data_IF_827946390584
#
_entry.id   IF_827946390584
#
_cell.length_a   1.000
_cell.length_b   1.000
_cell.length_c   1.000
_cell.angle_alpha   90.00
_cell.angle_beta   90.00
_cell.angle_gamma   90.00
#
_symmetry.space_group_name_H-M   'P 1'
#
loop_
_entity.id
_entity.type
_entity.pdbx_description
1 polymer ?
#
# COMPACT_ATOMS: atom_id res chain seq x y z
N UNK A 1 4.93 -13.16 19.63
CA UNK A 1 4.74 -11.67 20.60
C UNK A 1 4.19 -10.41 19.97
N UNK A 2 4.79 -9.95 18.90
CA UNK A 2 4.54 -9.20 18.18
C UNK A 2 3.50 -8.19 17.93
N UNK A 3 2.29 -9.39 17.74
CA UNK A 3 1.02 -8.81 17.48
C UNK A 3 0.56 -8.09 18.35
N UNK A 4 0.80 -8.93 19.78
CA UNK A 4 0.05 -8.59 21.14
C UNK A 4 0.66 -7.20 21.09
N UNK A 5 1.47 -6.98 21.49
CA UNK A 5 1.99 -5.50 21.45
C UNK A 5 1.48 -3.94 20.51
N UNK A 6 1.57 -5.09 19.16
CA UNK A 6 1.00 -3.98 18.61
C UNK A 6 -0.83 -3.62 18.72
N UNK A 7 -1.53 -4.54 19.54
CA UNK A 7 -2.57 -4.41 19.89
C UNK A 7 -3.17 -3.54 21.07
N UNK A 8 -1.94 -3.63 21.40
CA UNK A 8 -1.96 -2.75 23.30
C UNK A 8 -1.71 -1.29 22.65
N UNK A 9 -0.94 -1.20 21.97
CA UNK A 9 -0.95 0.41 20.83
C UNK A 9 -1.98 1.18 20.39
N UNK A 10 -2.75 0.07 19.74
CA UNK A 10 -3.97 0.46 19.01
C UNK A 10 -4.49 0.45 20.13
N UNK A 11 -4.97 -0.22 21.00
CA UNK A 11 -6.12 -0.15 22.02
C UNK A 11 -5.83 1.24 22.74
N UNK A 12 -4.62 1.62 22.93
CA UNK A 12 -4.02 2.69 23.88
C UNK A 12 -4.04 3.89 23.35
N UNK A 13 -4.18 3.82 22.02
CA UNK A 13 -4.79 4.96 21.05
C UNK A 13 -6.01 5.30 20.92
N UNK A 14 -6.85 3.95 21.12
CA UNK A 14 -8.24 4.24 20.67
C UNK A 14 -8.98 4.78 22.31
N UNK A 15 -8.23 4.40 23.51
CA UNK A 15 -8.38 5.30 24.83
C UNK A 15 -8.25 6.62 24.73
N UNK A 16 -7.51 7.07 24.01
CA UNK A 16 -6.91 8.40 24.00
C UNK A 16 -7.45 9.29 23.30
N UNK A 17 -7.99 8.46 21.69
CA UNK A 17 -8.62 9.19 20.89
C UNK A 17 -10.31 8.35 20.84
N UNK A 18 -11.26 8.44 21.44
CA UNK A 18 -12.16 8.13 21.48
C UNK A 18 -13.10 7.92 20.30
N UNK A 19 -12.57 8.82 19.04
CA UNK A 19 -13.84 8.83 18.11
C UNK A 19 -13.00 7.62 16.99
N UNK A 20 -12.41 7.28 17.48
CA UNK A 20 -11.43 6.11 16.71
C UNK A 20 -11.93 4.63 17.02
N UNK A 21 -12.70 5.20 17.59
CA UNK A 21 -13.50 2.86 18.33
C UNK A 21 -14.12 2.42 17.27
N UNK A 22 -15.09 3.29 16.58
CA UNK A 22 -15.85 2.64 15.11
C UNK A 22 -15.12 1.94 14.78
N UNK A 23 -13.99 2.60 14.14
CA UNK A 23 -13.17 1.98 12.90
C UNK A 23 -12.32 0.98 13.53
N UNK A 24 -11.71 0.70 14.74
CA UNK A 24 -10.69 0.06 15.15
C UNK A 24 -11.73 -1.23 15.02
N UNK A 25 -12.88 -1.30 15.89
CA UNK A 25 -13.49 -2.12 15.79
C UNK A 25 -14.56 -3.27 14.25
N UNK A 26 -13.82 -2.05 13.58
CA UNK A 26 -14.30 -2.49 11.91
C UNK A 26 -12.95 -3.75 11.52
N UNK A 27 -11.70 -2.51 11.89
CA UNK A 27 -10.39 -3.60 11.75
C UNK A 27 -10.23 -4.87 11.75
N UNK A 28 -10.74 -5.05 13.22
CA UNK A 28 -10.91 -6.10 13.79
C UNK A 28 -11.81 -7.14 13.56
N UNK A 29 -12.69 -6.82 13.10
CA UNK A 29 -13.93 -7.96 12.01
C UNK A 29 -13.07 -8.00 10.78
N UNK A 30 -12.83 -6.79 9.97
CA UNK A 30 -12.10 -7.51 8.47
C UNK A 30 -10.64 -8.23 8.70
N UNK A 31 -9.91 -8.01 9.56
CA UNK A 31 -8.64 -8.16 9.27
C UNK A 31 -7.92 -8.61 10.61
N UNK A 32 -8.62 -9.91 11.01
CA UNK A 32 -8.79 -10.37 12.49
C UNK A 32 -6.69 -10.60 12.67
N UNK A 33 -6.05 -10.99 12.25
CA UNK A 33 -4.61 -11.51 11.97
C UNK A 33 -3.70 -10.15 11.89
N UNK A 34 -4.04 -8.80 11.43
CA UNK A 34 -3.06 -7.75 11.08
C UNK A 34 -4.15 -6.71 11.58
N UNK A 35 -5.24 -6.35 12.43
CA UNK A 35 -5.93 -5.51 12.31
C UNK A 35 -4.74 -3.77 12.59
N UNK A 36 -4.00 -4.25 13.58
CA UNK A 36 -3.49 -3.03 13.77
C UNK A 36 -2.55 -2.39 12.99
N UNK A 37 -2.13 -3.40 11.85
CA UNK A 37 -1.40 -2.76 11.37
C UNK A 37 -2.19 -2.01 10.27
N UNK A 38 -3.49 -2.72 9.59
CA UNK A 38 -4.44 -2.15 8.40
C UNK A 38 -5.17 -0.85 9.35
N UNK A 39 -5.30 -1.28 10.45
CA UNK A 39 -5.66 0.29 11.10
C UNK A 39 -4.67 1.95 11.10
N UNK A 40 -3.23 1.30 11.42
CA UNK A 40 -2.53 2.38 11.31
C UNK A 40 -2.43 3.07 10.14
N UNK A 41 -2.42 2.12 8.89
CA UNK A 41 -2.42 2.22 7.53
C UNK A 41 -3.57 3.58 7.19
N UNK A 42 -5.14 2.75 7.56
CA UNK A 42 -5.87 4.07 7.20
C UNK A 42 -5.68 5.31 7.97
N UNK A 43 -5.60 4.66 9.31
CA UNK A 43 -5.50 6.13 10.36
C UNK A 43 -3.95 7.53 9.67
N UNK A 44 -3.09 7.14 9.12
CA UNK A 44 -2.52 7.82 8.26
C UNK A 44 -3.10 8.61 7.35
N UNK A 45 -3.94 7.77 6.24
CA UNK A 45 -4.83 8.57 5.59
C UNK A 45 -5.74 9.31 6.03
N UNK A 46 -6.27 9.04 6.94
CA UNK A 46 -7.10 9.87 7.68
C UNK A 46 -6.30 10.99 8.28
N UNK A 47 -5.27 10.80 9.12
CA UNK A 47 -4.53 11.80 9.17
C UNK A 47 -4.03 13.36 8.22
N UNK A 48 -3.87 12.39 7.13
CA UNK A 48 -2.99 13.46 5.95
C UNK A 48 -4.21 14.26 5.32
N UNK A 49 -5.44 13.50 4.69
CA UNK A 49 -6.25 13.94 4.74
C UNK A 49 -7.16 15.09 6.03
N UNK A 50 -7.27 14.93 6.66
CA UNK A 50 -7.89 15.66 7.86
C UNK A 50 -6.87 17.02 7.86
N UNK A 51 -5.45 16.80 8.00
CA UNK A 51 -4.87 18.22 8.00
C UNK A 51 -4.94 18.53 7.16
N UNK A 52 -5.00 18.24 5.79
CA UNK A 52 -4.87 18.98 4.36
C UNK A 52 -6.79 19.78 3.96
N UNK A 53 -7.35 18.89 4.69
CA UNK A 53 -8.77 19.34 4.43
C UNK A 53 -8.95 21.14 4.95
N UNK A 54 -8.19 21.76 6.19
CA UNK A 54 -7.94 22.62 6.61
C UNK A 54 -9.50 22.71 7.61
N UNK A 55 -10.06 21.48 7.75
CA UNK A 55 -11.41 21.44 8.57
C UNK A 55 -11.00 21.80 10.12
N UNK A 56 -10.54 22.44 11.13
CA UNK A 56 -10.28 22.97 12.63
C UNK A 56 -10.46 21.92 13.08
N UNK A 57 -11.65 20.87 13.16
CA UNK A 57 -12.33 19.79 13.96
C UNK A 57 -11.24 18.63 13.37
N UNK A 58 -10.83 18.12 12.12
CA UNK A 58 -10.21 17.40 11.64
C UNK A 58 -8.40 17.36 11.84
N UNK A 59 -8.28 18.59 11.84
CA UNK A 59 -6.50 19.03 11.78
C UNK A 59 -6.69 18.73 13.38
N UNK A 60 -7.39 19.46 14.51
CA UNK A 60 -7.13 18.86 15.52
C UNK A 60 -7.20 17.37 16.37
N UNK A 61 -8.23 16.76 15.40
CA UNK A 61 -8.45 15.10 15.45
C UNK A 61 -7.00 14.65 15.06
N UNK A 62 -6.55 15.20 13.79
CA UNK A 62 -5.22 14.87 13.15
C UNK A 62 -3.93 14.65 14.14
N UNK A 63 -3.83 15.73 15.14
CA UNK A 63 -2.60 16.64 16.06
C UNK A 63 -2.85 15.56 16.60
N UNK A 64 -4.27 15.14 17.89
CA UNK A 64 -4.26 14.28 18.82
C UNK A 64 -3.96 13.09 18.65
N UNK A 65 -3.86 12.32 17.17
CA UNK A 65 -4.00 11.04 16.88
C UNK A 65 -1.78 11.08 16.89
N UNK A 66 -1.44 12.30 16.30
CA UNK A 66 -0.14 12.58 15.79
C UNK A 66 0.78 12.44 17.00
N UNK A 67 0.07 13.15 18.27
CA UNK A 67 1.16 13.40 19.85
C UNK A 67 0.86 12.47 20.07
N UNK A 68 -0.11 11.66 20.20
CA UNK A 68 0.21 10.33 20.96
C UNK A 68 0.60 9.26 20.22
N UNK A 69 1.25 9.41 18.97
CA UNK A 69 2.38 8.40 18.80
C UNK A 69 3.31 8.85 18.72
N UNK A 70 3.76 10.15 18.87
CA UNK A 70 4.68 10.51 18.74
C UNK A 70 5.67 10.82 20.20
N UNK A 71 4.35 10.74 21.60
CA UNK A 71 4.69 10.20 22.61
C UNK A 71 5.28 8.95 22.78
N UNK A 72 4.88 8.19 21.83
CA UNK A 72 5.23 7.22 22.36
C UNK A 72 6.75 6.29 21.44
N UNK A 73 6.71 7.04 20.49
CA UNK A 73 8.16 6.71 19.62
C UNK A 73 9.50 7.02 20.54
N UNK A 74 10.46 6.07 20.25
CA UNK A 74 11.45 6.02 20.61
C UNK A 74 11.19 5.53 22.09
N UNK A 75 10.36 5.04 23.10
CA UNK A 75 10.04 4.06 23.96
C UNK A 75 10.57 2.73 23.78
N UNK A 76 10.02 1.95 22.49
CA UNK A 76 10.45 0.76 22.72
C UNK A 76 10.39 0.42 20.75
N UNK A 77 11.66 -0.63 20.56
CA UNK A 77 11.91 -1.20 18.37
C UNK A 77 10.55 -1.26 18.30
N UNK A 78 9.81 -2.28 18.85
CA UNK A 78 8.60 -2.75 18.17
C UNK A 78 7.23 -1.92 17.40
N UNK A 79 7.16 -0.97 18.85
CA UNK A 79 6.35 0.46 18.56
C UNK A 79 6.87 0.96 17.61
N UNK A 80 8.08 1.43 17.58
CA UNK A 80 9.32 2.51 16.76
C UNK A 80 8.58 1.74 15.58
N UNK A 81 9.07 0.13 15.37
CA UNK A 81 8.57 -0.40 13.81
C UNK A 81 7.50 -0.55 13.37
N UNK A 82 6.09 -1.02 14.35
CA UNK A 82 5.33 -0.72 13.82
C UNK A 82 5.06 0.79 13.20
N UNK A 83 4.47 2.08 13.90
CA UNK A 83 4.65 3.13 13.52
C UNK A 83 5.09 3.38 12.36
N UNK A 84 6.70 3.14 12.05
CA UNK A 84 6.99 3.48 11.04
C UNK A 84 6.73 2.66 9.64
N UNK A 85 6.31 1.29 9.95
CA UNK A 85 5.58 0.65 8.85
C UNK A 85 4.43 0.81 8.68
N UNK A 86 3.31 1.11 9.53
CA UNK A 86 2.25 0.92 9.48
C UNK A 86 1.27 2.39 9.33
N UNK A 87 2.48 3.26 9.61
CA UNK A 87 1.67 5.01 9.34
C UNK A 87 2.38 5.60 9.29
N UNK A 88 4.13 5.85 9.47
CA UNK A 88 4.94 7.13 9.04
C UNK A 88 5.11 6.52 6.85
N UNK A 89 5.21 5.17 6.94
CA UNK A 89 5.29 4.62 5.33
C UNK A 89 4.43 5.36 4.62
N UNK A 90 3.02 5.60 4.82
CA UNK A 90 2.11 6.05 3.82
C UNK A 90 1.65 7.86 4.05
N UNK A 91 2.90 8.70 4.74
CA UNK A 91 2.93 9.94 4.74
C UNK A 91 3.66 10.86 3.19
N UNK A 92 3.29 11.53 2.89
CA UNK A 92 3.38 12.40 1.94
C UNK A 92 5.07 12.43 1.78
N UNK A 93 5.76 12.48 0.58
CA UNK A 93 7.12 12.57 0.70
C UNK A 93 7.82 14.33 0.94
N UNK A 94 9.18 14.15 1.42
CA UNK A 94 9.42 15.62 2.28
C UNK A 94 9.17 16.79 1.12
N UNK A 95 9.60 16.07 0.14
CA UNK A 95 9.57 17.26 -1.26
C UNK A 95 8.77 17.18 -2.36
N UNK A 96 7.85 16.71 -2.09
CA UNK A 96 6.52 16.38 -2.61
C UNK A 96 5.38 17.27 -2.63
N UNK A 97 4.40 17.61 -3.50
CA UNK A 97 3.08 18.41 -3.54
C UNK A 97 2.23 18.37 -1.81
N UNK A 98 2.41 17.45 -0.97
CA UNK A 98 2.01 17.07 -0.03
C UNK A 98 2.58 17.03 1.62
N UNK A 99 3.60 17.65 0.80
CA UNK A 99 4.81 17.97 2.30
C UNK A 99 4.44 18.48 3.25
N UNK A 100 3.24 19.51 2.65
CA UNK A 100 2.32 20.32 3.84
C UNK A 100 2.19 19.22 5.21
N UNK A 101 1.50 18.33 5.11
CA UNK A 101 0.94 17.29 5.96
C UNK A 101 1.65 16.79 7.17
N UNK A 102 3.40 16.39 6.67
CA UNK A 102 4.54 16.49 7.89
C UNK A 102 4.31 17.50 8.51
N UNK A 103 3.87 18.61 8.53
CA UNK A 103 3.32 19.81 9.67
C UNK A 103 2.60 19.75 10.97
N UNK A 104 1.92 18.34 10.85
CA UNK A 104 1.10 17.65 11.65
C UNK A 104 1.77 16.88 12.96
N UNK A 105 2.76 16.04 12.34
CA UNK A 105 4.14 14.97 13.22
C UNK A 105 4.70 15.79 14.15
N UNK A 106 4.65 15.82 15.12
CA UNK A 106 6.19 15.71 15.81
C UNK A 106 7.53 16.02 15.70
N UNK A 107 8.10 16.11 16.08
CA UNK A 107 10.03 16.46 16.03
C UNK A 107 10.27 14.41 15.79
N UNK A 108 10.16 13.54 16.28
CA UNK A 108 10.79 12.34 16.23
C UNK A 108 9.78 11.74 15.04
N UNK A 109 8.51 11.79 14.99
CA UNK A 109 7.49 10.99 14.09
C UNK A 109 8.33 11.80 12.50
N UNK A 110 8.77 13.32 12.47
CA UNK A 110 9.46 14.36 11.25
C UNK A 110 9.58 13.76 10.72
N UNK A 111 10.99 13.42 11.91
CA UNK A 111 12.71 13.12 11.53
C UNK A 111 12.77 11.29 11.22
N UNK A 112 11.73 10.74 11.29
CA UNK A 112 11.82 9.50 10.95
C UNK A 112 11.01 8.94 9.55
N UNK A 113 10.01 9.90 9.67
CA UNK A 113 9.11 10.10 7.64
C UNK A 113 10.04 10.43 7.06
N UNK A 114 11.22 11.67 7.39
CA UNK A 114 11.94 12.27 6.46
C UNK A 114 13.05 11.22 6.04
N UNK A 115 13.61 10.07 7.46
CA UNK A 115 14.44 9.27 7.00
C UNK A 115 13.55 8.10 6.16
N UNK A 116 12.72 7.44 6.48
CA UNK A 116 11.81 6.73 5.36
C UNK A 116 11.55 7.11 4.09
N UNK A 117 11.02 8.78 3.91
CA UNK A 117 10.76 9.43 2.54
C UNK A 117 11.65 9.67 1.59
N UNK A 118 13.14 9.37 2.28
CA UNK A 118 14.17 9.25 1.35
C UNK A 118 14.42 7.97 0.12
N UNK A 119 13.16 7.75 -0.30
CA UNK A 119 12.62 7.51 -1.74
C UNK A 119 13.63 5.64 -1.75
N UNK A 120 14.12 5.12 -0.91
CA UNK A 120 15.30 3.71 -1.29
C UNK A 120 14.61 2.82 -0.62
N UNK A 121 13.16 2.42 0.54
CA UNK A 121 13.33 1.38 1.01
C UNK A 121 12.02 1.20 1.32
N UNK A 122 10.65 1.67 0.28
CA UNK A 122 8.97 0.81 0.25
C UNK A 122 9.29 -0.50 -0.46
N UNK A 123 8.55 -1.44 -0.14
CA UNK A 123 8.69 -2.66 -0.45
C UNK A 123 7.94 -2.42 -2.34
N UNK A 124 7.00 -1.74 -2.40
CA UNK A 124 6.04 -1.44 -3.05
C UNK A 124 7.15 -0.63 -4.61
N UNK A 125 7.57 0.27 -4.22
CA UNK A 125 8.51 1.34 -4.86
C UNK A 125 9.75 -0.18 -5.50
N UNK A 126 10.25 -1.17 -4.57
CA UNK A 126 11.25 -2.16 -5.05
C UNK A 126 10.91 -3.34 -5.56
N UNK A 127 9.26 -3.34 -5.74
CA UNK A 127 8.44 -4.48 -6.60
C UNK A 127 8.82 -3.58 -8.14
N UNK A 128 7.86 -2.38 -8.10
CA UNK A 128 8.27 -1.46 -9.38
C UNK A 128 9.46 -1.93 -9.83
N UNK A 129 10.25 -1.45 -9.79
CA UNK A 129 12.02 -1.71 -9.98
C UNK A 129 11.86 -3.06 -10.32
N UNK A 130 11.93 -4.01 -9.90
CA UNK A 130 12.31 -5.38 -9.88
C UNK A 130 11.37 -5.77 -11.25
N UNK A 131 9.93 -5.07 -11.42
CA UNK A 131 9.22 -5.79 -12.66
C UNK A 131 9.33 -5.18 -13.51
N UNK A 132 9.64 -3.70 -13.43
CA UNK A 132 10.45 -3.26 -15.01
C UNK A 132 11.98 -3.80 -15.00
N UNK A 133 12.91 -4.58 -14.56
CA UNK A 133 14.11 -5.20 -14.82
C UNK A 133 13.49 -6.41 -15.53
N UNK A 134 12.72 -7.11 -15.09
CA UNK A 134 12.11 -8.71 -15.45
C UNK A 134 11.43 -8.22 -16.97
N UNK A 135 10.59 -6.57 -17.00
CA UNK A 135 10.05 -6.62 -18.47
C UNK A 135 10.06 -5.65 -18.92
N UNK A 136 11.52 -5.20 -19.59
CA UNK A 136 11.90 -3.86 -19.77
C UNK A 136 10.88 -3.70 -20.81
N UNK A 137 9.67 -3.87 -21.22
CA UNK A 137 8.74 -3.30 -22.45
C UNK A 137 7.63 -2.36 -20.98
N UNK A 138 8.33 -2.61 -19.94
CA UNK A 138 6.96 -1.80 -18.92
C UNK A 138 7.60 -0.50 -18.62
N UNK A 139 9.52 -0.07 -19.11
CA UNK A 139 9.80 1.08 -19.33
C UNK A 139 9.23 2.53 -19.97
N UNK A 140 8.44 1.96 -20.94
CA UNK A 140 7.44 3.36 -21.13
C UNK A 140 6.39 4.18 -20.67
N UNK A 141 5.57 3.11 -19.67
CA UNK A 141 4.41 3.16 -18.53
C UNK A 141 4.85 3.38 -17.26
N UNK A 142 6.31 3.16 -17.23
CA UNK A 142 6.59 3.75 -15.90
C UNK A 142 7.51 5.13 -16.29
N UNK A 143 7.90 5.90 -17.17
CA UNK A 143 7.87 6.75 -17.57
C UNK A 143 7.09 7.70 -17.98
N UNK A 144 6.20 7.45 -18.02
CA UNK A 144 4.63 8.17 -18.58
C UNK A 144 4.05 8.52 -16.89
N UNK A 145 3.99 7.88 -16.70
CA UNK A 145 3.45 7.25 -14.95
C UNK A 145 3.94 8.38 -14.40
N UNK A 146 5.77 8.51 -13.84
CA UNK A 146 6.14 9.22 -13.35
C UNK A 146 6.22 10.83 -14.12
N UNK A 147 6.04 11.12 -15.44
CA UNK A 147 6.20 12.41 -15.67
C UNK A 147 4.74 12.77 -15.57
N UNK A 148 3.81 12.26 -15.53
CA UNK A 148 2.50 12.48 -15.05
C UNK A 148 2.27 12.84 -13.59
N UNK A 149 2.57 12.12 -12.84
CA UNK A 149 2.47 11.97 -11.32
C UNK A 149 3.25 12.89 -10.41
N UNK A 150 4.47 13.28 -11.27
CA UNK A 150 5.68 13.52 -10.01
C UNK A 150 6.26 12.66 -9.46
N UNK A 151 5.43 11.55 -9.15
CA UNK A 151 6.39 11.05 -8.15
C UNK A 151 5.88 9.21 -8.10
N UNK A 152 6.34 8.10 -8.15
CA UNK A 152 5.58 6.75 -7.87
C UNK A 152 4.79 6.73 -7.16
N UNK A 153 3.89 6.25 -7.96
CA UNK A 153 2.36 5.97 -7.25
C UNK A 153 2.09 4.03 -7.03
N UNK A 154 2.78 3.08 -6.45
CA UNK A 154 2.61 1.49 -6.84
C UNK A 154 1.41 1.04 -7.69
N UNK A 155 0.35 1.91 -6.79
CA UNK A 155 -0.99 1.17 -6.97
C UNK A 155 -1.78 1.76 -8.63
N UNK A 156 -1.18 2.59 -8.79
CA UNK A 156 -1.76 3.75 -9.67
C UNK A 156 -0.83 2.56 -11.32
N UNK A 157 0.05 2.59 -11.14
CA UNK A 157 1.09 2.40 -12.04
C UNK A 157 0.94 0.81 -12.60
N UNK A 158 0.61 -0.40 -11.24
CA UNK A 158 0.14 -1.55 -11.44
C UNK A 158 -1.04 -1.76 -12.41
N UNK A 159 -2.49 0.07 -12.06
CA UNK A 159 -3.53 -0.74 -12.68
C UNK A 159 -3.28 -0.31 -13.99
N UNK A 160 -2.29 0.78 -14.38
CA UNK A 160 -1.83 1.05 -15.66
C UNK A 160 -1.57 -0.09 -16.76
N UNK A 161 -0.48 -1.02 -15.76
CA UNK A 161 -0.18 -2.14 -16.30
C UNK A 161 -1.02 -3.23 -16.39
N UNK A 162 -1.92 -3.59 -15.42
CA UNK A 162 -3.03 -4.52 -15.91
C UNK A 162 -3.60 -4.78 -17.01
N UNK A 163 -3.94 -3.96 -17.46
CA UNK A 163 -5.28 -3.29 -19.16
C UNK A 163 -3.98 -3.87 -20.02
N UNK A 164 -2.68 -3.36 -20.05
CA UNK A 164 -1.76 -3.98 -20.98
C UNK A 164 -1.07 -5.42 -21.10
N UNK A 165 -1.00 -5.75 -19.86
CA UNK A 165 -1.15 -7.00 -19.61
C UNK A 165 -2.16 -8.15 -20.01
N UNK A 166 -3.64 -7.80 -20.02
CA UNK A 166 -4.73 -7.90 -20.30
C UNK A 166 -4.58 -8.09 -21.86
N UNK A 167 -3.93 -7.13 -23.09
CA UNK A 167 -4.31 -6.60 -24.26
C UNK A 167 -3.14 -7.64 -24.61
N UNK A 168 -1.97 -8.03 -23.60
CA UNK A 168 -0.75 -8.52 -24.50
C UNK A 168 -0.91 -10.07 -24.40
N UNK A 169 -1.89 -10.77 -23.38
CA UNK A 169 -2.08 -12.04 -23.45
C UNK A 169 -3.45 -12.35 -23.85
N UNK A 170 -4.10 -11.50 -24.63
CA UNK A 170 -5.22 -11.51 -25.35
C UNK A 170 -4.38 -11.66 -27.23
N UNK A 171 -3.32 -11.21 -27.36
CA UNK A 171 -3.15 -10.96 -28.77
C UNK A 171 -2.76 -12.60 -29.10
N UNK A 172 -2.62 -12.47 -30.94
CA UNK A 172 -2.21 -14.30 -31.22
C UNK A 172 -0.24 -13.82 -31.45
N UNK A 173 0.09 -12.84 -30.84
CA UNK A 173 1.77 -12.23 -31.32
C UNK A 173 2.13 -13.39 -29.94
N UNK A 174 2.80 -14.48 -29.80
CA UNK A 174 3.32 -15.21 -29.07
C UNK A 174 4.64 -14.81 -28.25
N UNK A 175 5.10 -12.73 -28.63
CA UNK A 175 6.12 -12.17 -27.92
C UNK A 175 5.12 -11.63 -26.97
N UNK A 176 4.11 -10.93 -27.58
CA UNK A 176 3.03 -10.40 -26.33
C UNK A 176 2.89 -11.31 -25.61
N UNK A 177 2.22 -12.28 -25.81
CA UNK A 177 1.81 -13.48 -24.60
C UNK A 177 2.64 -13.78 -23.73
N UNK A 178 3.88 -13.75 -24.43
CA UNK A 178 5.24 -14.12 -23.35
C UNK A 178 5.92 -13.61 -22.59
N UNK A 179 5.65 -11.93 -22.83
CA UNK A 179 5.72 -10.54 -22.08
C UNK A 179 4.46 -10.95 -21.19
N UNK A 180 3.79 -10.55 -21.57
CA UNK A 180 2.06 -10.91 -20.25
C UNK A 180 2.61 -12.12 -19.36
N UNK A 181 2.96 -13.43 -19.53
CA UNK A 181 3.81 -14.04 -18.88
C UNK A 181 4.32 -14.32 -18.41
N UNK A 182 5.84 -13.47 -18.62
CA UNK A 182 6.76 -12.39 -17.83
C UNK A 182 6.02 -11.48 -16.42
N UNK A 183 5.36 -10.98 -16.81
CA UNK A 183 4.96 -10.04 -15.78
C UNK A 183 4.44 -11.33 -14.72
N UNK A 184 3.15 -11.60 -15.14
CA UNK A 184 2.60 -12.49 -14.30
C UNK A 184 3.51 -13.63 -13.05
N UNK A 185 4.23 -14.27 -13.76
CA UNK A 185 5.35 -14.81 -13.37
C UNK A 185 6.23 -14.08 -12.35
N UNK A 186 6.98 -13.62 -12.65
CA UNK A 186 7.33 -12.23 -11.54
C UNK A 186 6.09 -12.07 -10.45
N UNK A 187 4.87 -11.55 -10.80
CA UNK A 187 4.03 -10.96 -9.86
C UNK A 187 3.73 -12.09 -8.69
N UNK A 188 3.55 -13.19 -9.13
CA UNK A 188 3.50 -15.26 -8.91
C UNK A 188 4.86 -15.29 -7.59
N UNK A 189 5.73 -14.68 -8.21
CA UNK A 189 7.33 -14.95 -7.39
C UNK A 189 7.44 -14.26 -6.21
N UNK A 190 6.88 -12.98 -6.21
CA UNK A 190 7.00 -11.80 -5.60
C UNK A 190 5.58 -12.10 -4.06
N UNK A 191 4.76 -12.68 -4.71
CA UNK A 191 3.62 -12.89 -3.87
C UNK A 191 3.76 -13.92 -2.94
N UNK A 192 3.26 -13.44 -1.11
CA UNK A 192 3.63 -14.47 -0.31
C UNK A 192 5.13 -13.67 0.65
N UNK A 193 5.54 -12.95 0.13
CA UNK A 193 7.16 -12.74 0.61
C UNK A 193 7.15 -11.84 1.65
N UNK A 194 6.23 -10.67 1.45
CA UNK A 194 6.15 -9.09 1.77
C UNK A 194 4.21 -8.80 2.04
N UNK A 195 3.79 -8.15 3.03
CA UNK A 195 2.80 -7.92 3.01
C UNK A 195 2.20 -6.80 2.12
N UNK A 196 3.04 -5.86 2.03
CA UNK A 196 2.93 -4.74 1.38
C UNK A 196 2.84 -5.01 -0.34
N UNK A 197 3.56 -5.96 -0.67
CA UNK A 197 3.75 -6.40 -1.72
C UNK A 197 2.94 -7.15 -2.33
N UNK A 198 2.00 -8.20 -1.20
CA UNK A 198 1.08 -9.09 -1.55
C UNK A 198 0.12 -8.31 -1.62
N UNK A 199 -0.06 -7.26 -1.11
CA UNK A 199 -1.89 -6.09 -0.79
C UNK A 199 -1.51 -5.41 -2.42
N UNK A 200 -0.48 -4.60 -2.49
CA UNK A 200 -0.42 -3.79 -4.33
C UNK A 200 -0.81 -5.07 -4.78
N UNK A 201 0.30 -6.18 -4.96
CA UNK A 201 -0.56 -7.38 -6.19
C UNK A 201 -2.05 -7.48 -6.03
N UNK A 202 -2.26 -7.83 -4.72
CA UNK A 202 -3.79 -8.31 -4.79
C UNK A 202 -5.07 -6.91 -5.65
N UNK A 203 -5.09 -5.94 -4.71
CA UNK A 203 -5.67 -5.16 -4.68
C UNK A 203 -5.61 -3.90 -6.45
N UNK A 204 -4.49 -3.96 -6.71
CA UNK A 204 -4.27 -3.57 -8.20
C UNK A 204 -3.54 -3.96 -9.23
N UNK A 205 -3.56 -5.34 -8.93
CA UNK A 205 -3.10 -6.41 -10.15
C UNK A 205 -4.71 -7.28 -10.68
N UNK A 206 -4.58 -8.13 -9.39
CA UNK A 206 -6.09 -9.09 -9.59
C UNK A 206 -6.75 -8.79 -9.44
N UNK A 207 -7.28 -8.17 -8.34
CA UNK A 207 -8.39 -7.45 -8.70
C UNK A 207 -8.94 -6.62 -9.76
N UNK A 208 -7.99 -5.84 -10.69
CA UNK A 208 -8.37 -5.18 -11.85
C UNK A 208 -8.45 -6.17 -12.92
N UNK A 209 -8.37 -7.61 -12.62
CA UNK A 209 -8.43 -8.63 -14.02
C UNK A 209 -9.90 -8.96 -14.21
N UNK A 210 -10.26 -9.05 -15.75
CA UNK A 210 -11.36 -9.35 -15.96
C UNK A 210 -11.87 -10.72 -15.73
N UNK A 211 -13.79 -10.30 -15.60
CA UNK A 211 -14.04 -11.78 -15.21
C UNK A 211 -13.49 -12.97 -16.50
N UNK A 212 -14.05 -14.27 -16.23
CA UNK A 212 -14.02 -15.27 -17.20
C UNK A 212 -14.52 -15.25 -18.45
N UNK A 213 -15.90 -14.39 -18.10
CA UNK A 213 -16.74 -14.00 -19.61
C UNK A 213 -16.82 -13.10 -20.03
N UNK A 214 -15.60 -12.24 -19.32
CA UNK A 214 -15.10 -10.84 -19.84
C UNK A 214 -14.17 -10.93 -21.32
N UNK A 215 -14.22 -9.67 -22.10
CA UNK A 215 -13.46 -9.30 -23.05
C UNK A 215 -12.11 -9.43 -22.16
N UNK A 216 -11.13 -10.01 -22.43
CA UNK A 216 -9.36 -10.30 -21.96
C UNK A 216 -9.62 -11.58 -20.98
N UNK A 217 -10.67 -12.19 -20.59
CA UNK A 217 -10.68 -13.41 -19.21
C UNK A 217 -9.98 -14.33 -19.91
N UNK A 218 -9.06 -14.38 -21.09
CA UNK A 218 -7.83 -15.55 -21.49
C UNK A 218 -6.48 -15.08 -20.99
N UNK A 219 -6.52 -13.75 -19.98
CA UNK A 219 -5.22 -13.69 -18.79
C UNK A 219 -4.91 -15.07 -17.96
N UNK A 220 -6.44 -14.76 -17.03
CA UNK A 220 -6.93 -15.71 -16.22
C UNK A 220 -5.75 -17.01 -16.66
N UNK A 221 -5.85 -17.79 -17.36
CA UNK A 221 -5.04 -18.71 -17.54
C UNK A 221 -4.23 -18.94 -17.50
N UNK A 222 -3.03 -17.70 -17.36
CA UNK A 222 -1.46 -17.48 -17.29
C UNK A 222 -1.33 -17.64 -15.71
N UNK A 223 -2.24 -17.08 -14.76
CA UNK A 223 -2.31 -16.99 -13.32
C UNK A 223 -1.73 -18.40 -12.91
N UNK A 224 -0.39 -18.52 -11.92
CA UNK A 224 -0.04 -19.30 -11.17
C UNK A 224 -0.77 -19.61 -9.92
N UNK A 225 -0.51 -20.45 -9.08
CA UNK A 225 -1.07 -20.93 -8.51
C UNK A 225 -1.46 -20.25 -6.97
N UNK A 226 -0.76 -19.13 -6.47
CA UNK A 226 -0.86 -18.99 -5.49
C UNK A 226 -2.00 -16.89 -5.96
N UNK A 227 -1.81 -16.62 -6.95
CA UNK A 227 -2.16 -15.51 -7.57
C UNK A 227 -3.69 -15.98 -7.73
N UNK A 228 -4.02 -17.15 -8.22
CA UNK A 228 -5.46 -18.22 -9.03
C UNK A 228 -6.16 -17.77 -7.04
N UNK A 229 -5.26 -18.21 -6.45
CA UNK A 229 -6.12 -18.56 -4.93
C UNK A 229 -6.11 -17.07 -4.48
N UNK A 230 -5.55 -16.04 -4.63
CA UNK A 230 -5.75 -14.79 -4.49
C UNK A 230 -7.12 -14.11 -5.46
N UNK A 231 -7.81 -14.30 -6.23
CA UNK A 231 -8.42 -14.34 -6.85
C UNK A 231 -9.73 -15.01 -6.72
N UNK A 232 -9.64 -16.21 -6.13
CA UNK A 232 -11.05 -16.82 -5.53
C UNK A 232 -11.01 -16.55 -4.57
N UNK A 233 -10.72 -15.56 -3.36
CA UNK A 233 -11.02 -15.50 -2.11
C UNK A 233 -11.76 -14.20 -2.34
N UNK A 234 -11.70 -13.12 -3.64
CA UNK A 234 -11.73 -11.76 -3.69
C UNK A 234 -13.59 -12.13 -4.59
N UNK A 235 -13.36 -13.28 -4.75
CA UNK A 235 -15.09 -13.64 -6.36
C UNK A 235 -16.05 -14.16 -4.73
N UNK A 236 -15.56 -15.44 -3.97
CA UNK A 236 -16.57 -15.84 -3.14
C UNK A 236 -16.59 -15.29 -1.79
N UNK A 237 -16.24 -13.93 -1.50
CA UNK A 237 -16.60 -12.96 -0.66
C UNK A 237 -17.98 -12.19 -0.68
#
# INVERSE_FOLDING_TARGET
>A
MMAQDAETLVDQLVLAVPALRDMWSEHQREYPDQAAHAFLRTLAFRVVAGYLSGDPARVAQARQIADYLESRFGADSDTDRLVSSAFLAHFPSPDGRRAGALDVLGPKLRAAAKAAGSGANRPEAGLVDRLVRAVPELEPVLRDHLDFYDELLPHLFLGEVTPQVVEWAGSDDPGLEARARAVIDRLESEYGHDYQVDELIGASFVENLPRAEDPGGDVLALLGPKLRSVRQRMHEG
#
